data_IF_204640511549
#
_entry.id   IF_204640511549
#
_cell.length_a   1.000
_cell.length_b   1.000
_cell.length_c   1.000
_cell.angle_alpha   90.00
_cell.angle_beta   90.00
_cell.angle_gamma   90.00
#
_symmetry.space_group_name_H-M   'P 1'
#
loop_
_entity.id
_entity.type
_entity.pdbx_description
1 polymer ?
#
# COMPACT_ATOMS: atom_id res chain seq x y z
N UNK A 1 21.94 22.71 -5.79
CA UNK A 1 21.64 21.37 -4.94
C UNK A 1 21.20 20.31 -4.92
N UNK A 2 21.85 19.35 -5.95
CA UNK A 2 21.53 17.96 -6.07
C UNK A 2 22.53 16.92 -5.21
N UNK A 3 22.89 17.08 -4.81
CA UNK A 3 24.48 16.38 -4.38
C UNK A 3 23.94 15.03 -2.93
N UNK A 4 22.71 15.59 -2.03
CA UNK A 4 22.42 15.07 -1.05
C UNK A 4 21.32 13.64 -0.66
N UNK A 5 20.82 13.68 -2.30
CA UNK A 5 20.25 12.45 -2.58
C UNK A 5 20.71 11.55 -2.88
N UNK A 6 22.24 11.53 -3.90
CA UNK A 6 23.01 10.71 -4.60
C UNK A 6 23.60 9.42 -3.09
N UNK A 7 24.14 10.61 -2.46
CA UNK A 7 24.88 9.76 -1.08
C UNK A 7 24.77 8.88 -0.37
N UNK A 8 22.98 9.28 -0.18
CA UNK A 8 22.10 8.17 0.69
C UNK A 8 21.92 6.80 -0.01
N UNK A 9 21.96 6.95 -1.47
CA UNK A 9 21.38 5.88 -2.38
C UNK A 9 22.68 5.18 -2.36
N UNK A 10 24.06 5.56 -2.31
CA UNK A 10 25.12 5.01 -2.15
C UNK A 10 25.55 3.80 -1.27
N UNK A 11 25.34 4.53 -0.12
CA UNK A 11 25.77 3.78 1.79
C UNK A 11 24.70 2.60 1.38
N UNK A 12 23.40 2.45 1.53
CA UNK A 12 22.47 1.52 1.55
C UNK A 12 22.91 0.42 0.57
N UNK A 13 23.34 0.53 -0.54
CA UNK A 13 23.67 -0.71 -1.83
C UNK A 13 24.85 -1.14 -1.21
N UNK A 14 26.09 -0.12 -0.76
CA UNK A 14 27.13 -1.22 -0.55
C UNK A 14 26.86 -1.71 0.98
N UNK A 15 25.79 -1.20 2.19
CA UNK A 15 25.50 -2.28 3.09
C UNK A 15 24.53 -3.85 2.83
N UNK A 16 23.19 -3.46 1.85
CA UNK A 16 23.06 -4.55 1.37
C UNK A 16 24.10 -5.79 0.28
N UNK A 17 24.91 -5.26 0.25
CA UNK A 17 26.11 -6.26 -0.78
C UNK A 17 27.00 -6.65 0.02
N UNK A 18 27.39 -6.24 1.19
CA UNK A 18 27.70 -7.05 2.79
C UNK A 18 27.07 -8.14 3.19
N UNK A 19 25.58 -7.50 3.47
CA UNK A 19 24.70 -8.77 4.11
C UNK A 19 24.35 -9.60 3.14
N UNK A 20 24.28 -9.43 2.00
CA UNK A 20 24.46 -10.70 1.03
C UNK A 20 25.47 -11.32 0.31
N UNK A 21 26.86 -10.65 0.87
CA UNK A 21 28.22 -11.51 1.01
C UNK A 21 28.26 -12.69 1.86
N UNK A 22 27.76 -12.35 3.36
CA UNK A 22 27.74 -12.99 4.30
C UNK A 22 26.98 -14.14 4.40
N UNK A 23 25.33 -13.35 3.82
CA UNK A 23 24.27 -14.48 3.53
C UNK A 23 24.81 -15.64 2.87
N UNK A 24 25.72 -15.57 1.46
CA UNK A 24 26.12 -16.65 0.16
C UNK A 24 26.97 -17.54 1.38
N UNK A 25 27.81 -16.82 2.21
CA UNK A 25 28.46 -17.70 3.23
C UNK A 25 28.01 -18.62 4.17
N UNK A 26 26.59 -18.73 3.99
CA UNK A 26 25.55 -18.77 4.97
C UNK A 26 25.48 -18.39 6.96
N UNK A 27 25.76 -17.13 6.68
CA UNK A 27 26.13 -16.63 8.18
C UNK A 27 24.28 -16.26 8.62
N UNK A 28 24.17 -17.04 9.74
CA UNK A 28 22.81 -17.06 9.84
C UNK A 28 22.37 -15.87 10.45
N UNK A 29 23.29 -15.06 10.93
CA UNK A 29 22.98 -13.57 11.91
C UNK A 29 22.90 -12.54 10.93
N UNK A 30 22.89 -12.68 9.44
CA UNK A 30 22.83 -11.47 7.83
C UNK A 30 21.79 -12.10 7.35
N UNK A 31 21.60 -13.56 7.30
CA UNK A 31 19.62 -14.36 7.04
C UNK A 31 18.97 -13.60 7.91
N UNK A 32 19.21 -13.91 9.17
CA UNK A 32 18.08 -13.08 10.15
C UNK A 32 17.90 -11.58 10.16
N UNK A 33 18.98 -10.87 9.50
CA UNK A 33 18.97 -9.67 9.34
C UNK A 33 18.52 -9.35 8.48
N UNK A 34 18.10 -9.88 7.11
CA UNK A 34 17.81 -9.50 6.33
C UNK A 34 16.25 -10.16 6.18
N UNK A 35 16.04 -11.19 6.94
CA UNK A 35 14.72 -11.28 7.10
C UNK A 35 13.93 -9.92 8.06
N UNK A 36 14.19 -9.73 9.28
CA UNK A 36 13.56 -8.86 10.31
C UNK A 36 13.36 -8.00 9.37
N UNK A 37 14.48 -7.01 8.19
CA UNK A 37 14.36 -5.94 7.57
C UNK A 37 13.32 -5.70 6.55
N UNK A 38 12.98 -7.04 6.18
CA UNK A 38 11.93 -7.26 4.80
C UNK A 38 10.69 -7.64 5.40
N UNK A 39 10.51 -7.92 6.10
CA UNK A 39 9.57 -9.60 6.80
C UNK A 39 7.80 -8.67 6.13
N UNK A 40 8.08 -7.36 7.04
CA UNK A 40 6.54 -6.56 7.20
C UNK A 40 6.45 -6.21 6.06
N UNK A 41 7.35 -5.19 4.77
CA UNK A 41 7.19 -5.23 3.12
C UNK A 41 6.39 -6.35 2.46
N UNK A 42 7.02 -7.63 2.51
CA UNK A 42 7.00 -8.84 1.65
C UNK A 42 5.86 -9.27 2.11
N UNK A 43 5.47 -9.27 3.22
CA UNK A 43 4.06 -9.51 4.07
C UNK A 43 2.99 -8.66 3.64
N UNK A 44 3.07 -7.54 3.81
CA UNK A 44 2.06 -6.29 3.07
C UNK A 44 1.35 -6.45 2.03
N UNK A 45 2.43 -7.19 0.69
CA UNK A 45 2.51 -7.17 -0.97
C UNK A 45 1.57 -8.69 -0.69
N UNK A 46 2.21 -9.66 -0.38
CA UNK A 46 1.24 -10.95 0.09
C UNK A 46 0.17 -10.80 -0.11
N UNK A 47 -0.22 -10.50 1.19
CA UNK A 47 -1.09 -10.47 1.83
C UNK A 47 -2.61 -9.50 0.87
N UNK A 48 -1.62 -8.05 0.38
CA UNK A 48 -2.52 -7.30 -0.64
C UNK A 48 -2.98 -7.66 -1.85
N UNK A 49 -2.11 -8.74 -2.43
CA UNK A 49 -2.03 -9.44 -3.43
C UNK A 49 -3.51 -10.84 -3.16
N UNK A 50 -3.27 -11.58 -2.35
CA UNK A 50 -4.09 -12.84 -2.12
C UNK A 50 -5.20 -12.44 -0.90
N UNK A 51 -4.94 -11.40 -0.21
CA UNK A 51 -6.50 -11.45 0.77
C UNK A 51 -6.53 -12.52 2.05
N UNK A 52 -5.60 -13.38 1.96
CA UNK A 52 -5.80 -14.33 2.78
C UNK A 52 -4.23 -14.03 3.88
N UNK A 53 -4.20 -14.19 4.85
CA UNK A 53 -3.34 -14.14 6.03
C UNK A 53 -2.01 -15.45 5.59
N UNK A 54 -2.47 -16.84 5.71
CA UNK A 54 -2.13 -17.78 6.38
C UNK A 54 -1.21 -17.60 4.77
N UNK A 55 -2.12 -17.73 3.76
CA UNK A 55 -1.07 -17.91 1.94
C UNK A 55 -0.05 -16.87 1.70
N UNK A 56 -0.17 -15.30 2.79
CA UNK A 56 0.68 -14.81 2.66
C UNK A 56 1.95 -14.93 3.38
N UNK A 57 1.68 -15.49 4.44
CA UNK A 57 2.83 -16.04 5.28
C UNK A 57 3.80 -17.07 4.68
N UNK A 58 2.78 -18.39 3.91
CA UNK A 58 3.40 -19.25 3.16
C UNK A 58 4.11 -18.09 2.00
N UNK A 59 3.52 -17.56 0.97
CA UNK A 59 4.31 -17.30 0.07
C UNK A 59 5.86 -16.37 0.67
N UNK A 60 5.72 -15.40 1.53
CA UNK A 60 6.77 -15.03 2.37
C UNK A 60 8.00 -15.79 2.63
N UNK A 61 7.60 -16.78 3.39
CA UNK A 61 8.47 -18.09 3.32
C UNK A 61 9.00 -18.57 2.29
N UNK A 62 8.28 -18.93 1.58
CA UNK A 62 8.60 -19.78 -0.31
C UNK A 62 9.56 -18.36 -0.58
N UNK A 63 9.39 -17.40 -0.84
CA UNK A 63 10.31 -16.32 -1.37
C UNK A 63 11.72 -16.36 -0.77
N UNK A 64 11.61 -16.15 0.84
CA UNK A 64 12.93 -16.90 1.18
C UNK A 64 13.95 -17.65 1.24
N UNK A 65 13.03 -18.69 0.70
CA UNK A 65 13.55 -20.29 0.49
C UNK A 65 14.61 -19.96 -0.79
N UNK A 66 13.57 -19.43 -2.10
CA UNK A 66 13.93 -19.19 -3.43
C UNK A 66 15.47 -17.96 -3.51
N UNK A 67 14.90 -17.15 -2.72
CA UNK A 67 15.77 -16.01 -2.71
C UNK A 67 16.78 -16.49 -1.78
N UNK A 68 17.41 -17.33 -1.50
CA UNK A 68 18.58 -17.77 -0.26
C UNK A 68 19.23 -18.50 -1.02
N UNK A 69 18.48 -19.79 -1.41
CA UNK A 69 18.89 -20.69 -2.61
C UNK A 69 19.46 -19.99 -4.19
N UNK A 70 19.06 -19.10 -4.26
CA UNK A 70 19.49 -18.46 -6.02
C UNK A 70 20.05 -17.04 -5.34
N UNK A 71 20.44 -16.63 -4.21
CA UNK A 71 21.25 -15.32 -3.80
C UNK A 71 22.41 -14.98 -4.42
N UNK A 72 23.01 -15.85 -5.74
CA UNK A 72 24.06 -15.75 -6.23
C UNK A 72 23.54 -14.92 -7.78
N UNK A 73 22.54 -15.11 -7.97
CA UNK A 73 21.69 -14.31 -8.74
C UNK A 73 21.54 -12.65 -8.82
N UNK A 74 21.48 -11.91 -7.78
CA UNK A 74 21.32 -10.52 -7.03
C UNK A 74 22.60 -10.01 -7.51
N UNK A 75 22.87 -9.51 -8.49
CA UNK A 75 23.57 -8.56 -9.19
C UNK A 75 23.72 -7.04 -8.32
N UNK A 76 22.99 -6.69 -7.53
CA UNK A 76 23.05 -5.25 -7.13
C UNK A 76 22.98 -4.41 -8.14
N UNK A 77 22.03 -4.66 -8.83
CA UNK A 77 21.58 -3.72 -9.68
C UNK A 77 20.68 -2.85 -8.98
N UNK A 78 19.73 -3.29 -8.09
CA UNK A 78 18.89 -2.45 -7.50
C UNK A 78 18.77 -3.10 -5.71
N UNK A 79 17.86 -2.35 -5.22
CA UNK A 79 17.84 -2.98 -3.41
C UNK A 79 18.05 -4.43 -3.74
N UNK A 80 18.33 -4.95 -2.49
CA UNK A 80 18.06 -6.46 -1.37
C UNK A 80 16.52 -6.05 -1.71
N UNK A 81 15.91 -5.14 -0.57
CA UNK A 81 14.39 -5.12 -0.56
C UNK A 81 13.61 -5.05 -1.89
N UNK A 82 14.01 -4.25 -2.69
CA UNK A 82 13.18 -4.11 -4.33
C UNK A 82 13.07 -5.94 -5.01
N UNK A 83 14.32 -5.86 -5.04
CA UNK A 83 14.92 -7.96 -5.60
C UNK A 83 13.85 -9.00 -4.91
N UNK A 84 13.62 -8.40 -3.71
CA UNK A 84 12.84 -9.51 -2.63
C UNK A 84 11.04 -9.68 -2.93
N UNK A 85 11.27 -7.87 -2.97
CA UNK A 85 9.63 -7.91 -3.34
C UNK A 85 8.99 -8.39 -5.32
N UNK A 86 9.73 -8.40 -5.62
CA UNK A 86 9.45 -9.08 -7.27
C UNK A 86 9.31 -10.52 -7.00
N UNK A 87 10.41 -11.39 -6.41
CA UNK A 87 9.81 -12.38 -5.81
C UNK A 87 8.63 -12.44 -5.32
N UNK A 88 8.59 -11.70 -4.22
CA UNK A 88 7.15 -12.06 -3.31
C UNK A 88 6.12 -11.92 -4.33
N UNK A 89 5.99 -11.09 -5.38
CA UNK A 89 5.18 -10.82 -6.37
C UNK A 89 4.64 -11.67 -7.26
N UNK A 90 5.84 -12.04 -7.54
CA UNK A 90 5.50 -13.17 -8.78
C UNK A 90 5.30 -14.59 -8.26
N UNK A 91 5.75 -14.98 -6.84
CA UNK A 91 4.90 -16.34 -6.03
C UNK A 91 3.32 -15.87 -5.81
N UNK A 92 2.89 -14.73 -4.96
CA UNK A 92 1.61 -14.08 -4.74
C UNK A 92 0.71 -14.60 -6.09
N UNK A 93 1.51 -13.26 -7.31
CA UNK A 93 0.22 -13.36 -8.80
C UNK A 93 0.84 -15.24 -9.43
N UNK A 94 1.65 -15.88 -8.91
CA UNK A 94 1.27 -17.53 -9.25
C UNK A 94 0.35 -18.07 -8.58
N UNK A 95 0.40 -18.13 -7.66
CA UNK A 95 -0.80 -18.46 -6.68
C UNK A 95 -2.03 -18.15 -6.58
N UNK A 96 -2.28 -16.86 -7.21
CA UNK A 96 -3.83 -16.03 -7.80
C UNK A 96 -4.18 -16.40 -8.86
N UNK A 97 -3.20 -16.56 -9.60
CA UNK A 97 -3.56 -17.13 -11.25
C UNK A 97 -4.15 -18.88 -11.28
N UNK A 98 -3.20 -19.70 -10.21
CA UNK A 98 -3.37 -21.22 -10.04
C UNK A 98 -5.26 -20.91 -9.35
N UNK A 99 -5.49 -20.31 -8.76
CA UNK A 99 -6.88 -20.59 -7.92
C UNK A 99 -7.82 -19.90 -8.70
N UNK A 100 -7.77 -18.80 -9.13
CA UNK A 100 -8.36 -18.26 -10.43
C UNK A 100 -7.84 -18.22 -12.03
N UNK A 101 -8.22 -19.71 -12.78
CA UNK A 101 -7.82 -19.42 -14.17
C UNK A 101 -8.26 -18.67 -15.19
N UNK A 102 -9.26 -17.80 -14.69
CA UNK A 102 -10.12 -17.48 -15.63
C UNK A 102 -10.56 -16.12 -15.58
N UNK A 103 -9.48 -15.06 -14.80
CA UNK A 103 -9.95 -13.99 -14.74
C UNK A 103 -8.96 -12.75 -15.65
N UNK A 104 -9.98 -12.71 -16.73
CA UNK A 104 -9.67 -11.63 -18.08
C UNK A 104 -9.08 -10.56 -17.87
N UNK A 105 -7.64 -10.17 -17.54
CA UNK A 105 -7.22 -8.85 -17.27
C UNK A 105 -7.43 -7.55 -18.00
N UNK A 106 -7.89 -7.74 -18.95
CA UNK A 106 -8.30 -6.96 -20.46
C UNK A 106 -9.84 -6.65 -20.50
N UNK A 107 -10.51 -6.56 -19.40
CA UNK A 107 -12.36 -6.49 -19.83
C UNK A 107 -12.33 -5.70 -19.24
N UNK A 108 -11.99 -3.98 -18.70
CA UNK A 108 -12.67 -3.29 -17.96
C UNK A 108 -12.62 -2.07 -18.45
N UNK A 109 -13.93 -1.60 -18.48
CA UNK A 109 -14.12 -0.24 -19.36
C UNK A 109 -13.95 1.24 -18.61
N UNK A 110 -13.64 1.87 -19.66
CA UNK A 110 -13.43 2.88 -18.83
C UNK A 110 -14.52 4.17 -18.48
N UNK A 111 -14.40 4.12 -16.89
CA UNK A 111 -14.77 5.72 -15.72
C UNK A 111 -14.18 6.60 -16.21
N UNK A 112 -14.30 7.66 -16.54
CA UNK A 112 -13.63 8.57 -16.63
C UNK A 112 -14.03 9.50 -15.00
N UNK A 113 -13.03 9.97 -14.21
CA UNK A 113 -13.20 10.76 -13.03
C UNK A 113 -11.72 11.66 -13.00
N UNK A 114 -12.25 12.87 -12.29
CA UNK A 114 -10.57 13.71 -12.48
C UNK A 114 -10.08 13.23 -10.56
N UNK A 115 -8.95 13.36 -11.01
CA UNK A 115 -8.14 12.75 -9.35
C UNK A 115 -7.13 14.15 -9.68
N UNK A 116 -7.74 14.98 -7.82
CA UNK A 116 -6.95 15.44 -7.61
C UNK A 116 -5.77 14.14 -6.68
N UNK A 117 -4.64 14.73 -6.41
CA UNK A 117 -3.44 13.86 -5.39
C UNK A 117 -3.57 14.10 -4.16
N UNK A 118 -4.12 12.83 -3.65
CA UNK A 118 -3.96 13.10 -2.01
C UNK A 118 -2.56 12.25 -1.70
N UNK A 119 -1.87 12.99 -1.04
CA UNK A 119 -0.69 12.61 -0.61
C UNK A 119 -0.79 12.49 1.17
N UNK A 120 -0.75 11.05 1.22
CA UNK A 120 -1.42 10.22 2.37
C UNK A 120 0.51 10.57 3.30
N UNK A 121 0.21 11.27 4.70
CA UNK A 121 1.63 11.44 5.51
C UNK A 121 1.89 10.53 5.99
N UNK A 122 3.04 9.69 5.46
CA UNK A 122 3.65 8.54 6.33
C UNK A 122 4.75 9.30 7.06
N UNK A 123 4.40 9.18 8.56
CA UNK A 123 5.52 9.88 9.38
C UNK A 123 4.72 9.61 10.54
N UNK A 124 4.95 8.75 11.39
CA UNK A 124 4.95 8.27 12.55
C UNK A 124 5.54 8.19 13.77
N UNK A 125 6.34 8.94 14.86
CA UNK A 125 6.98 9.33 15.81
C UNK A 125 6.27 9.94 16.43
N UNK A 126 5.29 9.37 17.23
CA UNK A 126 5.22 10.14 18.83
C UNK A 126 4.52 8.96 19.54
N UNK A 127 4.78 8.35 20.94
CA UNK A 127 4.52 7.57 21.60
C UNK A 127 2.91 7.86 22.74
N UNK A 128 1.52 8.42 21.58
CA UNK A 128 0.72 8.75 22.77
C UNK A 128 -0.42 7.90 22.51
N UNK A 129 -1.31 7.02 23.34
CA UNK A 129 -1.66 6.03 23.31
C UNK A 129 -3.31 6.13 22.64
N UNK A 130 -3.98 7.50 22.49
CA UNK A 130 -4.72 7.94 21.86
C UNK A 130 -4.99 8.02 20.41
N UNK A 131 -3.29 8.52 20.03
CA UNK A 131 -3.07 8.94 18.84
C UNK A 131 -2.60 7.49 18.07
N UNK A 132 -2.51 6.39 18.93
CA UNK A 132 -2.12 5.13 18.74
C UNK A 132 -3.19 4.57 18.31
N UNK A 133 -4.56 4.76 18.85
CA UNK A 133 -4.99 4.07 18.62
C UNK A 133 -6.26 4.44 17.42
N UNK A 134 -6.28 5.95 17.58
CA UNK A 134 -6.87 7.02 16.02
C UNK A 134 -6.07 5.99 14.57
N UNK A 135 -4.39 6.06 15.44
CA UNK A 135 -3.51 5.49 13.85
C UNK A 135 -4.02 4.53 13.56
N UNK A 136 -4.26 3.16 14.27
CA UNK A 136 -4.52 1.87 14.37
C UNK A 136 -6.10 1.91 13.60
N UNK A 137 -6.79 2.82 14.08
CA UNK A 137 -8.14 3.01 13.40
C UNK A 137 -8.14 3.39 11.89
N UNK A 138 -7.54 4.07 11.99
CA UNK A 138 -6.98 4.98 10.56
C UNK A 138 -6.14 3.71 9.68
N UNK A 139 -5.23 3.05 9.95
CA UNK A 139 -4.74 2.05 9.41
C UNK A 139 -5.59 1.13 8.48
N UNK A 140 -6.44 0.58 9.63
CA UNK A 140 -7.87 -0.74 9.41
C UNK A 140 -8.61 0.19 8.15
N UNK A 141 -9.28 1.02 8.28
CA UNK A 141 -10.26 1.64 7.31
C UNK A 141 -9.46 1.86 5.88
N UNK A 142 -8.15 2.37 6.01
CA UNK A 142 -6.90 2.32 4.69
C UNK A 142 -7.25 1.18 4.06
N UNK A 143 -6.59 0.12 5.00
CA UNK A 143 -6.43 -1.57 4.48
C UNK A 143 -7.49 -1.97 4.37
N UNK A 144 -8.86 -1.58 4.67
CA UNK A 144 -10.04 -2.01 4.36
C UNK A 144 -10.56 -1.33 2.85
N UNK A 145 -10.25 -0.39 3.16
CA UNK A 145 -10.78 0.38 1.57
C UNK A 145 -9.62 -0.28 0.14
N UNK A 146 -8.41 -0.84 0.82
CA UNK A 146 -7.96 -1.33 -0.09
C UNK A 146 -8.33 -2.79 -0.85
N UNK A 147 -9.04 -3.19 0.23
CA UNK A 147 -9.12 -5.08 -0.13
C UNK A 147 -10.30 -4.87 -0.38
N UNK A 148 -11.32 -3.64 -0.56
CA UNK A 148 -12.44 -3.34 -1.32
C UNK A 148 -12.27 -3.21 -2.89
N UNK A 149 -10.85 -2.86 -3.60
CA UNK A 149 -11.11 -2.31 -4.77
C UNK A 149 -10.80 -4.27 -5.28
N UNK A 150 -11.32 -3.61 -6.17
CA UNK A 150 -11.40 -5.21 -7.68
C UNK A 150 -9.76 -5.63 -7.57
N UNK A 151 -9.33 -6.90 -8.11
CA UNK A 151 -7.97 -7.43 -7.98
C UNK A 151 -7.36 -6.76 -8.56
N UNK A 152 -7.55 -6.51 -10.33
CA UNK A 152 -6.59 -6.17 -11.49
C UNK A 152 -5.97 -4.08 -10.99
N UNK A 153 -7.05 -3.26 -10.10
CA UNK A 153 -6.63 -1.95 -9.72
C UNK A 153 -5.76 -2.02 -8.16
N UNK A 154 -6.15 -3.14 -7.40
CA UNK A 154 -5.76 -3.43 -6.25
C UNK A 154 -4.18 -4.05 -6.35
N UNK A 155 -3.83 -4.77 -7.26
CA UNK A 155 -2.53 -4.64 -7.61
C UNK A 155 -1.68 -3.84 -7.98
N UNK A 156 -2.23 -3.77 -9.18
CA UNK A 156 -1.49 -2.17 -9.78
C UNK A 156 -1.12 -1.00 -8.51
N UNK A 157 -2.44 -0.84 -7.33
CA UNK A 157 -2.29 0.19 -6.61
C UNK A 157 -1.42 -0.36 -5.35
N UNK A 158 -1.42 -1.61 -4.75
CA UNK A 158 0.11 -2.23 -4.28
C UNK A 158 1.59 -2.26 -4.61
N UNK A 159 1.51 -2.90 -5.91
CA UNK A 159 2.72 -2.57 -6.60
C UNK A 159 3.75 -0.92 -6.96
N UNK A 160 2.72 -0.14 -7.34
CA UNK A 160 2.81 1.56 -8.10
C UNK A 160 2.98 2.27 -6.42
N UNK A 161 1.96 2.25 -5.85
CA UNK A 161 1.91 3.04 -4.45
C UNK A 161 2.53 2.32 -2.77
N UNK A 162 2.22 1.42 -2.61
CA UNK A 162 2.75 0.62 -1.74
C UNK A 162 4.41 0.31 -1.57
N UNK A 163 4.54 -0.14 -2.65
CA UNK A 163 6.27 -0.52 -3.07
C UNK A 163 6.93 0.32 -3.41
N UNK A 164 6.25 1.31 -4.27
CA UNK A 164 7.29 2.68 -5.22
C UNK A 164 7.44 1.82 -6.11
N UNK A 165 7.28 0.68 -6.89
CA UNK A 165 7.75 0.20 -8.48
C UNK A 165 7.34 1.71 -9.33
N UNK A 166 8.37 1.55 -10.51
CA UNK A 166 8.33 2.75 -11.78
C UNK A 166 6.84 1.99 -12.47
N UNK A 167 6.41 2.80 -13.37
CA UNK A 167 5.32 1.98 -14.80
C UNK A 167 6.02 0.89 -15.28
N UNK A 168 6.93 1.04 -15.58
CA UNK A 168 8.00 0.15 -16.70
C UNK A 168 7.91 -1.30 -15.68
N UNK A 169 8.63 -1.15 -14.60
CA UNK A 169 8.72 -2.35 -13.67
C UNK A 169 7.26 -3.08 -13.65
N UNK A 170 6.60 -2.14 -13.64
CA UNK A 170 4.93 -2.14 -13.14
C UNK A 170 4.28 -3.31 -14.38
N UNK A 171 4.35 -2.84 -15.37
CA UNK A 171 3.94 -3.32 -16.41
C UNK A 171 4.82 -4.54 -16.60
N UNK A 172 6.32 -4.99 -16.61
CA UNK A 172 7.27 -6.48 -16.89
C UNK A 172 6.54 -6.85 -15.71
N UNK A 173 5.99 -6.62 -14.33
CA UNK A 173 5.55 -7.61 -13.56
C UNK A 173 4.10 -8.30 -14.05
N UNK A 174 3.41 -7.30 -14.05
CA UNK A 174 1.99 -7.77 -14.26
C UNK A 174 1.67 -7.93 -15.74
N UNK A 175 2.87 -8.02 -16.58
CA UNK A 175 2.25 -8.61 -18.17
C UNK A 175 1.09 -7.79 -18.36
N UNK A 176 1.63 -6.64 -18.42
CA UNK A 176 0.58 -5.12 -18.73
C UNK A 176 1.03 -4.06 -19.88
N UNK A 177 0.13 -3.40 -20.65
CA UNK A 177 1.11 -2.41 -21.29
C UNK A 177 1.13 -1.30 -19.75
N UNK A 178 2.26 -0.07 -20.38
CA UNK A 178 2.23 1.15 -19.52
C UNK A 178 1.49 1.85 -19.64
N UNK A 179 0.48 2.12 -20.39
CA UNK A 179 -0.67 3.07 -20.05
C UNK A 179 -1.76 2.32 -19.55
N UNK A 180 -2.48 0.68 -19.55
CA UNK A 180 -3.37 0.06 -18.62
C UNK A 180 -2.45 0.26 -16.92
N UNK A 181 -1.35 0.26 -16.94
CA UNK A 181 -0.74 0.17 -15.75
C UNK A 181 -1.07 2.29 -15.20
N UNK A 182 -1.12 3.20 -15.68
CA UNK A 182 -1.23 4.34 -15.46
C UNK A 182 -2.85 4.48 -15.10
N UNK A 183 -3.74 3.95 -16.81
CA UNK A 183 -5.28 4.32 -16.60
C UNK A 183 -5.42 3.33 -14.90
N UNK A 184 -5.17 1.65 -14.78
CA UNK A 184 -5.60 1.14 -13.69
C UNK A 184 -5.29 1.85 -12.40
N UNK A 185 -3.88 2.53 -12.27
CA UNK A 185 -3.34 3.43 -11.30
C UNK A 185 -4.47 4.51 -10.55
N UNK A 186 -4.83 5.16 -11.82
CA UNK A 186 -5.81 6.57 -11.54
C UNK A 186 -7.42 6.17 -11.26
N UNK A 187 -7.77 4.96 -11.65
CA UNK A 187 -8.66 4.35 -11.54
C UNK A 187 -9.10 3.55 -9.84
N UNK A 188 -7.87 3.21 -9.74
CA UNK A 188 -8.12 2.69 -8.34
C UNK A 188 -8.03 3.64 -7.31
N UNK A 189 -7.14 4.86 -7.33
CA UNK A 189 -7.24 6.15 -6.38
C UNK A 189 -8.55 6.45 -6.14
N UNK A 190 -9.11 6.81 -7.22
CA UNK A 190 -10.67 7.50 -7.39
C UNK A 190 -11.19 6.19 -6.51
N UNK A 191 -11.47 5.03 -6.43
CA UNK A 191 -12.24 4.14 -5.95
C UNK A 191 -12.05 4.02 -4.91
N UNK A 192 -10.67 4.06 -4.21
CA UNK A 192 -10.02 4.16 -2.72
C UNK A 192 -10.49 5.50 -1.89
N UNK A 193 -10.27 6.47 -2.84
CA UNK A 193 -10.92 7.66 -2.46
C UNK A 193 -12.53 7.49 -1.53
N UNK A 194 -13.13 6.92 -3.15
CA UNK A 194 -14.64 6.98 -2.71
C UNK A 194 -14.96 5.66 -1.48
N UNK A 195 -14.20 4.39 -1.33
CA UNK A 195 -14.11 3.63 0.03
C UNK A 195 -13.94 4.18 1.10
N UNK A 196 -12.50 5.24 0.94
CA UNK A 196 -12.39 5.58 2.28
C UNK A 196 -13.29 6.85 2.78
N UNK A 197 -13.50 8.35 1.95
CA UNK A 197 -14.82 8.65 2.21
C UNK A 197 -16.13 8.40 2.73
N UNK A 198 -16.67 7.19 2.02
CA UNK A 198 -17.63 6.08 2.53
C UNK A 198 -17.41 5.82 4.18
N UNK A 199 -16.45 5.24 4.73
CA UNK A 199 -16.20 4.80 5.73
C UNK A 199 -15.64 5.81 6.37
N UNK A 200 -15.14 7.36 6.61
CA UNK A 200 -15.03 8.16 7.59
C UNK A 200 -16.02 9.01 6.93
N UNK A 201 -16.85 9.01 6.63
CA UNK A 201 -17.67 10.53 6.04
C UNK A 201 -18.55 10.47 7.50
N UNK A 202 -19.91 9.10 7.96
CA UNK A 202 -20.69 9.05 9.13
C UNK A 202 -19.73 9.80 10.75
N UNK A 203 -18.28 9.21 10.56
CA UNK A 203 -17.51 9.73 11.58
C UNK A 203 -16.96 11.37 11.67
N UNK A 204 -16.76 11.90 10.51
CA UNK A 204 -16.57 13.06 10.52
C UNK A 204 -18.10 14.22 10.80
N UNK A 205 -19.53 13.04 10.26
CA UNK A 205 -20.76 14.10 10.56
C UNK A 205 -20.62 13.85 11.81
N UNK A 206 -20.31 12.82 12.53
CA UNK A 206 -20.52 12.62 14.35
C UNK A 206 -19.95 14.01 15.14
N UNK A 207 -18.62 13.65 14.41
CA UNK A 207 -17.29 14.48 14.83
C UNK A 207 -17.88 16.42 15.11
N UNK A 208 -18.85 16.80 14.41
CA UNK A 208 -19.41 17.89 14.07
C UNK A 208 -21.21 17.92 14.31
N UNK A 209 -21.75 18.11 15.36
CA UNK A 209 -23.12 17.58 15.47
C UNK A 209 -23.39 18.95 15.44
N UNK A 210 -24.19 19.49 14.66
CA UNK A 210 -25.05 20.80 14.32
C UNK A 210 -26.31 20.07 14.93
N UNK A 211 -27.08 19.56 15.91
CA UNK A 211 -28.21 19.10 16.19
C UNK A 211 -28.57 19.36 17.62
N UNK A 212 -29.85 19.36 17.99
CA UNK A 212 -30.41 19.70 19.48
C UNK A 212 -30.02 20.92 20.14
N UNK A 213 -29.76 21.59 21.19
CA UNK A 213 -29.70 22.27 21.39
C UNK A 213 -29.26 23.38 20.86
N UNK A 214 -28.22 23.44 19.97
CA UNK A 214 -27.68 24.39 19.55
C UNK A 214 -27.99 24.68 18.43
N UNK A 215 -28.51 23.89 17.34
CA UNK A 215 -29.80 23.92 16.06
C UNK A 215 -30.92 24.71 16.77
N UNK A 216 -31.61 24.27 17.87
CA UNK A 216 -32.66 25.17 18.09
C UNK A 216 -32.22 26.47 18.94
N UNK A 217 -31.48 26.93 19.34
CA UNK A 217 -31.35 28.09 19.89
C UNK A 217 -30.89 29.20 18.44
N UNK A 218 -30.06 28.41 17.70
CA UNK A 218 -29.56 29.01 16.02
C UNK A 218 -31.04 29.26 15.62
N UNK A 219 -31.97 28.45 15.58
CA UNK A 219 -33.53 29.17 14.68
C UNK A 219 -34.42 29.75 15.75
N UNK A 220 -34.40 29.64 16.63
CA UNK A 220 -34.83 30.89 17.55
C UNK A 220 -34.16 31.95 17.81
N UNK A 221 -32.98 32.37 17.75
CA UNK A 221 -32.12 33.40 17.64
C UNK A 221 -32.28 34.56 15.61
N UNK A 222 -32.50 32.91 14.95
CA UNK A 222 -33.15 33.78 13.83
C UNK A 222 -34.47 34.70 13.33
N UNK A 223 -35.06 33.69 13.98
CA UNK A 223 -36.63 33.63 14.04
C UNK A 223 -36.90 35.14 15.15
N UNK A 224 -36.16 35.36 15.67
CA UNK A 224 -36.25 36.46 17.09
C UNK A 224 -35.55 38.01 16.04
N UNK A 225 -34.68 37.53 15.01
CA UNK A 225 -34.08 38.56 14.33
C UNK A 225 -35.26 39.07 13.52
N UNK A 226 -36.24 37.71 13.02
CA UNK A 226 -37.39 38.07 11.65
C UNK A 226 -38.37 38.27 12.47
N UNK A 227 -38.53 39.00 13.68
CA UNK A 227 -39.70 39.31 14.42
C UNK A 227 -40.79 38.39 14.49
N UNK A 228 -40.49 36.90 14.09
CA UNK A 228 -41.52 35.47 14.27
C UNK A 228 -41.49 35.07 15.39
N UNK A 229 -40.81 35.42 16.47
CA UNK A 229 -40.28 34.78 17.31
C UNK A 229 -41.64 35.44 18.88
N UNK A 230 -42.39 34.19 19.06
CA UNK A 230 -43.11 34.89 20.52
C UNK A 230 -42.46 35.11 21.92
#
# INVERSE_FOLDING_TARGET
MPQVQSQRIAGSCDDDQELVGRARARDEGAIRAIMQANNRKLYRIARGILRNDGEAEDVVQETYVRAFTHLDSFRGDSRLSTWLARIAMNEALGRLRRQRPSVDWTTLEPVASDARIIQFPVSATSVDPEKTMAQREMHHIVEQAVDELPEAFRIVFITRVIEGMNVEETAEILDLKPETVKTRLHRARAMLRKNVEKKIGPVVMEAFPFAGKRCARLTEAVLGRLGLGK
#
